data_IF_876135872151
#
_entry.id   IF_876135872151
#
_cell.length_a   1.000
_cell.length_b   1.000
_cell.length_c   1.000
_cell.angle_alpha   90.00
_cell.angle_beta   90.00
_cell.angle_gamma   90.00
#
_symmetry.space_group_name_H-M   'P 1'
#
loop_
_entity.id
_entity.type
_entity.pdbx_description
1 polymer ?
#
# COMPACT_ATOMS: atom_id res chain seq x y z
N UNK A 1 -12.07 1.72 16.15
CA UNK A 1 -13.70 0.55 16.38
C UNK A 1 -13.65 0.10 17.58
N UNK A 2 -14.83 -0.12 18.07
CA UNK A 2 -15.28 -1.19 19.73
C UNK A 2 -15.11 -2.35 18.79
N UNK A 3 -15.03 -3.34 19.92
CA UNK A 3 -15.00 -4.75 20.50
C UNK A 3 -16.03 -5.46 19.24
N UNK A 4 -17.24 -4.34 19.52
CA UNK A 4 -18.83 -4.76 19.05
C UNK A 4 -18.83 -4.23 17.94
N UNK A 5 -18.07 -3.49 17.40
CA UNK A 5 -18.05 -3.31 15.70
C UNK A 5 -16.88 -3.96 15.10
N UNK A 6 -15.97 -4.57 15.65
CA UNK A 6 -15.10 -5.39 15.13
C UNK A 6 -15.63 -6.55 14.76
N UNK A 7 -16.80 -7.47 15.84
CA UNK A 7 -17.08 -8.41 15.71
C UNK A 7 -18.35 -8.09 14.37
N UNK A 8 -19.42 -7.24 14.83
CA UNK A 8 -20.07 -7.08 13.48
C UNK A 8 -19.50 -6.87 12.14
N UNK A 9 -18.44 -6.31 11.78
CA UNK A 9 -17.58 -6.02 10.58
C UNK A 9 -17.16 -7.09 10.11
N UNK A 10 -16.26 -8.61 11.27
CA UNK A 10 -16.25 -9.72 10.85
C UNK A 10 -17.50 -10.87 10.80
N UNK A 11 -18.49 -10.86 11.03
CA UNK A 11 -19.69 -11.50 10.29
C UNK A 11 -20.65 -10.96 9.64
N UNK A 12 -20.31 -9.50 9.21
CA UNK A 12 -20.80 -9.20 7.96
C UNK A 12 -20.24 -10.51 6.71
N UNK A 13 -21.45 -10.91 5.86
CA UNK A 13 -20.95 -11.59 4.58
C UNK A 13 -20.31 -11.06 3.60
N UNK A 14 -20.64 -9.72 3.31
CA UNK A 14 -20.64 -8.91 2.46
C UNK A 14 -20.07 -7.48 2.45
N UNK A 15 -18.69 -7.21 3.08
CA UNK A 15 -18.06 -5.80 3.30
C UNK A 15 -17.41 -5.52 1.91
N UNK A 16 -17.88 -4.34 1.88
CA UNK A 16 -17.28 -3.57 0.35
C UNK A 16 -15.71 -3.33 0.49
N UNK A 17 -15.53 -3.58 -0.47
CA UNK A 17 -13.69 -2.90 -0.24
C UNK A 17 -13.53 -1.65 -1.09
N UNK A 18 -13.06 -1.09 0.21
CA UNK A 18 -12.99 0.46 -0.75
C UNK A 18 -11.85 0.85 -0.70
N UNK A 19 -11.52 1.62 -1.95
CA UNK A 19 -10.10 2.04 -2.25
C UNK A 19 -10.83 4.01 -2.53
N UNK A 20 -9.89 4.52 -3.00
CA UNK A 20 -10.11 6.19 -3.40
C UNK A 20 -11.61 6.59 -3.81
N UNK A 21 -11.50 5.87 -5.02
CA UNK A 21 -13.02 6.25 -5.45
C UNK A 21 -13.80 5.67 -4.90
N UNK A 22 -14.55 4.84 -4.31
CA UNK A 22 -15.07 3.99 -3.38
C UNK A 22 -15.72 5.03 -2.39
N UNK A 23 -14.83 5.78 -1.40
CA UNK A 23 -15.22 6.12 -0.13
C UNK A 23 -16.57 7.11 -0.27
N UNK A 24 -17.03 8.41 -1.32
CA UNK A 24 -17.56 8.87 -1.70
C UNK A 24 -19.07 8.16 -1.50
N UNK A 25 -19.05 7.24 -2.20
CA UNK A 25 -20.42 5.76 -2.20
C UNK A 25 -20.47 5.92 -1.32
N UNK A 26 -19.63 5.14 -0.45
CA UNK A 26 -19.55 4.45 0.99
C UNK A 26 -19.99 5.13 2.23
N UNK A 27 -19.48 6.24 2.44
CA UNK A 27 -19.79 7.11 3.06
C UNK A 27 -21.05 7.74 2.86
N UNK A 28 -21.99 8.46 1.32
CA UNK A 28 -23.18 8.57 1.37
C UNK A 28 -24.63 7.55 1.95
N UNK A 29 -23.94 6.45 1.45
CA UNK A 29 -24.90 5.46 1.30
C UNK A 29 -25.06 4.77 2.90
N UNK A 30 -23.75 4.83 3.89
CA UNK A 30 -23.68 4.31 5.09
C UNK A 30 -23.07 2.85 5.27
N UNK A 31 -22.33 2.59 4.02
CA UNK A 31 -21.69 0.94 4.29
C UNK A 31 -21.16 0.95 4.85
N UNK A 32 -21.24 -0.82 5.12
CA UNK A 32 -19.90 -1.01 5.62
C UNK A 32 -19.34 -1.56 4.78
N UNK A 33 -17.59 -1.66 5.05
CA UNK A 33 -16.07 -1.74 4.16
C UNK A 33 -15.14 -1.79 4.30
N UNK A 34 -14.41 -2.67 4.17
CA UNK A 34 -12.57 -2.61 4.62
C UNK A 34 -12.11 -1.82 3.70
N UNK A 35 -11.18 -0.90 3.90
CA UNK A 35 -10.46 0.12 3.66
C UNK A 35 -8.90 -0.63 2.97
N UNK A 36 -9.02 -0.18 1.93
CA UNK A 36 -7.46 -1.15 1.27
C UNK A 36 -6.53 0.14 1.62
N UNK A 37 -5.25 0.19 1.20
CA UNK A 37 -4.16 1.08 1.63
C UNK A 37 -4.46 2.20 1.08
N UNK A 38 -4.83 2.76 -0.48
CA UNK A 38 -5.19 4.08 -0.89
C UNK A 38 -6.41 4.82 0.23
N UNK A 39 -7.48 3.84 0.69
CA UNK A 39 -8.41 4.86 1.55
C UNK A 39 -7.86 4.81 2.85
N UNK A 40 -7.07 4.13 3.21
CA UNK A 40 -6.47 3.79 4.75
C UNK A 40 -5.43 5.11 5.07
N UNK A 41 -4.99 5.01 4.03
CA UNK A 41 -4.09 6.15 4.14
C UNK A 41 -4.78 7.88 4.37
N UNK A 42 -5.83 8.03 3.13
CA UNK A 42 -6.91 9.38 3.34
C UNK A 42 -7.15 9.48 4.74
N UNK A 43 -7.89 8.40 5.35
CA UNK A 43 -8.82 8.47 6.39
C UNK A 43 -7.61 8.75 7.56
N UNK A 44 -6.33 8.07 7.44
CA UNK A 44 -5.17 8.61 8.49
C UNK A 44 -4.47 10.03 8.39
N UNK A 45 -4.22 10.25 7.16
CA UNK A 45 -3.75 12.13 7.04
C UNK A 45 -5.11 12.70 7.55
N UNK A 46 -6.42 12.93 7.14
CA UNK A 46 -7.82 13.57 8.12
C UNK A 46 -7.56 13.27 9.62
N UNK A 47 -7.01 11.98 9.90
CA UNK A 47 -7.05 11.77 11.16
C UNK A 47 -5.68 12.54 12.25
N UNK A 48 -4.78 13.24 11.30
CA UNK A 48 -3.45 13.56 11.82
C UNK A 48 -2.79 12.06 11.94
N UNK A 49 -2.84 11.56 11.61
CA UNK A 49 -1.95 9.65 11.76
C UNK A 49 -0.69 9.61 10.62
N UNK A 50 0.07 9.47 10.99
CA UNK A 50 1.41 10.29 10.40
C UNK A 50 1.94 8.77 9.61
N UNK A 51 2.07 7.55 10.11
CA UNK A 51 2.42 6.17 10.27
C UNK A 51 1.30 5.24 10.08
N UNK A 52 1.25 4.14 8.59
CA UNK A 52 0.61 3.05 8.90
C UNK A 52 1.03 2.42 8.47
N UNK A 53 0.44 1.12 8.96
CA UNK A 53 1.32 -0.32 8.85
C UNK A 53 0.50 -1.29 8.17
N UNK A 54 0.92 -1.94 7.21
CA UNK A 54 0.36 -3.29 6.35
C UNK A 54 0.83 -4.28 6.37
N UNK A 55 0.17 -5.55 5.76
CA UNK A 55 1.15 -6.25 5.10
C UNK A 55 1.62 -6.58 4.03
N UNK A 56 1.06 -5.21 3.21
CA UNK A 56 1.69 -5.24 1.91
C UNK A 56 1.12 -3.74 1.43
N UNK A 57 1.50 -3.26 0.18
CA UNK A 57 0.60 -2.53 -0.55
C UNK A 57 0.19 -3.25 -2.22
N UNK A 58 -0.65 -2.81 -2.85
CA UNK A 58 -0.81 -2.93 -4.02
C UNK A 58 0.39 -2.84 -4.73
N UNK A 59 -0.02 -2.48 -6.38
CA UNK A 59 0.98 -2.09 -6.92
C UNK A 59 1.03 -2.30 -8.78
N UNK A 60 1.84 -2.20 -9.60
CA UNK A 60 1.57 -2.58 -10.81
C UNK A 60 1.91 -3.98 -11.12
N UNK A 61 0.12 -4.46 -11.82
CA UNK A 61 0.23 -5.82 -12.09
C UNK A 61 0.63 -7.08 -13.16
N UNK A 62 0.12 -8.06 -13.57
CA UNK A 62 1.02 -8.67 -14.87
C UNK A 62 0.61 -8.19 -15.75
N UNK A 63 1.05 -8.32 -16.98
CA UNK A 63 0.17 -7.82 -18.08
C UNK A 63 0.11 -6.44 -18.33
N UNK A 64 0.60 -5.09 -17.44
CA UNK A 64 0.38 -4.24 -17.76
C UNK A 64 0.34 -3.26 -18.47
N UNK A 65 1.35 -3.78 -19.29
CA UNK A 65 1.31 -3.41 -21.10
C UNK A 65 0.38 -3.79 -21.97
N UNK A 66 -0.77 -4.15 -21.44
CA UNK A 66 -1.60 -4.33 -22.36
C UNK A 66 -2.73 -4.22 -21.79
N UNK A 67 -3.15 -4.28 -20.05
CA UNK A 67 -4.43 -4.24 -19.31
C UNK A 67 -4.40 -2.61 -18.56
N UNK A 68 -3.12 -2.07 -18.33
CA UNK A 68 -2.80 -1.07 -17.77
C UNK A 68 -3.31 -0.94 -16.17
N UNK A 69 -3.22 -2.37 -15.30
CA UNK A 69 -3.93 -2.98 -14.12
C UNK A 69 -2.71 -2.50 -13.00
N UNK A 70 -3.07 -1.18 -12.62
CA UNK A 70 -2.17 -0.51 -11.19
C UNK A 70 -2.73 -0.41 -10.07
N UNK A 71 -2.40 -0.16 -9.08
CA UNK A 71 -3.40 -0.06 -8.02
C UNK A 71 -3.02 1.16 -7.45
N UNK A 72 -4.33 1.87 -7.24
CA UNK A 72 -4.41 3.14 -6.62
C UNK A 72 -3.44 3.45 -5.40
N UNK A 73 -3.14 2.54 -4.86
CA UNK A 73 -2.31 2.90 -3.75
C UNK A 73 -0.94 3.40 -4.00
N UNK A 74 -0.11 3.25 -5.09
CA UNK A 74 0.76 4.25 -5.83
C UNK A 74 0.49 5.36 -6.46
N UNK A 75 -0.60 5.52 -6.36
CA UNK A 75 -1.23 7.33 -6.72
C UNK A 75 -1.53 7.78 -5.42
N UNK A 76 -1.85 7.34 -4.50
CA UNK A 76 -2.05 7.55 -3.24
C UNK A 76 -0.88 8.02 -2.70
N UNK A 77 0.34 7.33 -2.47
CA UNK A 77 1.01 7.50 -1.90
C UNK A 77 2.29 8.70 -2.74
N UNK A 78 1.92 9.10 -3.68
CA UNK A 78 2.38 10.23 -4.11
C UNK A 78 1.55 11.47 -3.80
N UNK A 79 0.58 11.52 -3.45
CA UNK A 79 -0.20 12.51 -2.73
C UNK A 79 -0.52 12.46 -0.94
N UNK A 80 -0.42 11.79 -0.04
CA UNK A 80 -0.67 11.83 0.83
C UNK A 80 0.12 11.20 1.90
N UNK A 81 0.49 12.31 2.89
CA UNK A 81 1.64 12.30 3.65
C UNK A 81 1.57 11.37 5.05
N UNK A 82 1.30 10.00 4.61
CA UNK A 82 1.14 9.09 5.50
C UNK A 82 1.88 8.23 5.30
N UNK A 83 3.80 7.91 6.15
CA UNK A 83 4.27 6.61 5.52
C UNK A 83 3.98 5.11 6.11
N UNK A 84 3.94 4.53 4.87
CA UNK A 84 3.11 3.16 4.83
C UNK A 84 4.46 2.17 5.09
N UNK A 85 4.64 1.93 6.28
CA UNK A 85 5.37 0.31 7.18
C UNK A 85 5.17 -0.62 6.48
N UNK A 86 5.48 -1.50 5.45
CA UNK A 86 5.35 -2.83 5.41
C UNK A 86 6.63 -3.80 5.31
N UNK A 87 5.79 -4.85 5.70
CA UNK A 87 7.11 -6.54 5.97
C UNK A 87 7.89 -6.80 4.75
N UNK A 88 6.78 -6.91 3.90
CA UNK A 88 6.97 -7.25 2.62
C UNK A 88 6.09 -7.10 1.66
N UNK A 89 5.92 -7.52 0.44
CA UNK A 89 5.18 -6.96 -0.98
C UNK A 89 4.81 -8.26 -1.31
N UNK A 90 3.28 -7.44 -2.44
CA UNK A 90 2.52 -8.65 -2.61
C UNK A 90 3.11 -9.37 -4.18
N UNK A 91 3.04 -10.55 -3.83
CA UNK A 91 3.68 -11.76 -4.69
C UNK A 91 3.48 -11.69 -5.99
N UNK A 92 1.97 -11.38 -6.27
CA UNK A 92 1.26 -11.30 -7.60
C UNK A 92 1.49 -10.47 -8.61
N UNK A 93 2.09 -8.96 -7.78
CA UNK A 93 2.92 -7.98 -8.23
C UNK A 93 3.81 -8.15 -9.31
N UNK A 94 4.62 -7.26 -10.20
CA UNK A 94 5.73 -6.72 -11.12
C UNK A 94 6.31 -5.78 -10.01
N UNK A 95 7.21 -6.11 -9.48
CA UNK A 95 7.93 -5.37 -8.59
C UNK A 95 8.65 -3.89 -9.10
N UNK A 96 9.58 -4.73 -10.21
CA UNK A 96 10.22 -3.54 -11.07
C UNK A 96 9.39 -2.13 -11.22
N UNK A 97 8.40 -2.66 -11.94
CA UNK A 97 7.45 -1.78 -12.57
C UNK A 97 7.08 -1.16 -11.70
N UNK A 98 6.52 -1.61 -10.21
CA UNK A 98 5.88 -0.33 -9.43
C UNK A 98 7.35 0.20 -8.51
N UNK A 99 8.45 -0.17 -8.59
CA UNK A 99 9.83 1.06 -8.22
C UNK A 99 9.80 1.69 -9.55
N UNK A 100 9.77 1.66 -10.61
CA UNK A 100 9.72 2.76 -11.69
C UNK A 100 8.55 3.62 -11.59
N UNK A 101 7.51 3.04 -11.18
CA UNK A 101 5.88 4.14 -11.04
C UNK A 101 6.47 4.86 -9.38
N UNK A 102 6.69 4.48 -8.93
CA UNK A 102 7.42 4.92 -7.90
C UNK A 102 8.16 6.40 -7.93
N UNK A 103 9.15 5.86 -8.47
CA UNK A 103 10.29 6.84 -8.87
C UNK A 103 9.72 7.85 -9.81
N UNK A 104 8.85 7.71 -10.87
CA UNK A 104 8.42 8.67 -11.54
C UNK A 104 7.39 9.66 -10.86
N UNK A 105 6.82 9.07 -9.68
CA UNK A 105 6.00 9.63 -8.90
C UNK A 105 6.30 10.85 -7.84
N UNK A 106 8.13 10.31 -7.20
CA UNK A 106 8.86 11.31 -6.39
C UNK A 106 8.47 10.17 -4.83
N UNK A 107 7.90 9.19 -5.52
CA UNK A 107 7.77 8.38 -3.78
C UNK A 107 9.07 7.48 -3.36
N UNK A 108 9.33 7.99 -1.98
CA UNK A 108 10.60 7.48 -1.95
C UNK A 108 10.54 6.05 -1.03
N UNK A 109 10.62 5.25 -1.66
CA UNK A 109 11.25 3.50 -1.26
C UNK A 109 12.57 3.44 -0.47
N UNK A 110 12.38 3.13 1.26
CA UNK A 110 13.11 3.06 2.06
C UNK A 110 13.38 1.72 2.17
N UNK A 111 14.52 1.12 1.93
CA UNK A 111 15.42 -0.42 2.44
C UNK A 111 16.08 -0.10 3.59
N UNK A 112 14.90 0.14 4.19
CA UNK A 112 15.44 0.50 6.11
C UNK A 112 16.16 -1.36 6.23
N UNK A 113 17.35 -1.49 6.49
CA UNK A 113 17.79 -2.73 7.03
C UNK A 113 18.26 -3.93 6.18
N UNK A 114 18.05 -3.42 4.72
CA UNK A 114 18.57 -4.03 3.80
C UNK A 114 19.32 -3.74 2.33
N UNK A 115 20.27 -4.28 1.82
CA UNK A 115 20.71 -4.20 0.92
C UNK A 115 20.31 -4.56 -0.60
N UNK A 116 19.26 -5.35 -0.38
CA UNK A 116 18.40 -6.23 -1.66
C UNK A 116 16.48 -5.76 -1.10
N UNK A 117 16.16 -6.14 -2.23
CA UNK A 117 14.52 -5.89 -2.04
C UNK A 117 13.99 -7.03 -1.59
N UNK A 118 13.04 -6.65 -0.73
CA UNK A 118 12.52 -7.47 0.09
C UNK A 118 11.41 -8.78 -0.45
N UNK A 119 11.26 -9.99 -0.91
CA UNK A 119 10.32 -11.03 -1.62
C UNK A 119 9.41 -11.68 -0.50
N UNK A 120 8.30 -12.04 -0.82
CA UNK A 120 7.23 -12.49 -0.22
C UNK A 120 7.82 -14.21 0.10
N UNK A 121 7.93 -14.58 -0.69
CA UNK A 121 8.06 -16.18 -0.68
C UNK A 121 9.01 -16.34 -1.61
N UNK A 122 10.49 -16.30 -2.17
CA UNK A 122 11.50 -16.40 -2.84
C UNK A 122 12.82 -15.74 -1.88
N UNK A 123 13.64 -15.92 -2.24
CA UNK A 123 15.00 -15.40 -2.47
C UNK A 123 14.81 -14.30 -2.82
N UNK A 124 15.30 -12.87 -2.00
CA UNK A 124 15.52 -11.36 -2.75
C UNK A 124 16.49 -11.42 -4.07
N UNK A 125 15.15 -10.74 -5.05
CA UNK A 125 15.56 -10.93 -6.49
C UNK A 125 16.04 -9.93 -7.42
N UNK A 126 15.69 -8.74 -6.45
CA UNK A 126 16.80 -7.33 -7.03
C UNK A 126 17.20 -6.58 -6.07
N UNK A 127 18.34 -6.18 -6.67
CA UNK A 127 19.48 -5.73 -5.88
C UNK A 127 18.66 -3.72 -6.19
N UNK A 128 18.74 -2.87 -4.86
CA UNK A 128 18.65 -1.84 -4.86
C UNK A 128 19.47 -0.91 -5.80
N UNK A 129 18.80 -0.26 -7.30
CA UNK A 129 19.56 0.63 -7.60
C UNK A 129 19.82 1.86 -7.24
N UNK A 130 19.86 1.91 -5.82
CA UNK A 130 20.29 3.24 -5.02
C UNK A 130 20.90 3.12 -4.37
N UNK A 131 21.98 2.59 -4.10
CA UNK A 131 22.21 1.96 -2.85
C UNK A 131 22.95 2.84 -1.40
N UNK A 132 22.49 4.19 -1.81
CA UNK A 132 22.93 5.40 -0.18
C UNK A 132 21.87 5.85 0.56
N UNK A 133 20.64 4.53 0.39
CA UNK A 133 19.67 4.83 1.67
C UNK A 133 19.69 3.41 2.58
N UNK A 134 20.61 3.19 2.66
CA UNK A 134 21.09 1.35 3.15
C UNK A 134 20.93 1.60 4.36
N UNK A 135 21.20 2.97 5.29
CA UNK A 135 21.38 2.90 6.68
C UNK A 135 20.29 2.98 8.14
N UNK A 136 18.75 2.41 7.32
CA UNK A 136 17.71 2.48 8.20
C UNK A 136 17.88 1.05 8.75
N UNK A 137 16.33 0.57 8.86
CA UNK A 137 15.64 -0.74 9.70
C UNK A 137 14.57 -1.60 9.63
N UNK A 138 13.46 -1.54 8.84
CA UNK A 138 12.56 -2.12 8.03
C UNK A 138 11.95 -1.72 6.53
N UNK A 139 10.99 -2.51 5.93
CA UNK A 139 10.55 -1.99 4.21
C UNK A 139 9.64 -0.50 5.14
N UNK A 140 10.12 0.74 4.57
CA UNK A 140 9.48 2.29 4.36
C UNK A 140 8.90 2.32 3.09
N UNK A 141 7.47 2.66 2.61
CA UNK A 141 6.87 4.07 1.69
C UNK A 141 7.31 4.90 2.79
N UNK A 142 7.61 5.96 1.88
CA UNK A 142 7.10 7.30 2.63
C UNK A 142 5.71 8.18 1.73
#
# INVERSE_FOLDING_TARGET
>A
MSRQELQQFAQNSDPVKVSRRDLPEVLSQKLSGGTTVAATMICAQIAGIPVFVTGGIGGVHRENEKTMDVSADLTELAHTKVAVVVPELNPFLIFPRTLEYLETHGVPVIGYQTAEFPSFYTPPAVQWFKPELTHLKTLHVV
#
